data_IF_868471493288
#
_entry.id   IF_868471493288
#
_cell.length_a   1.000
_cell.length_b   1.000
_cell.length_c   1.000
_cell.angle_alpha   90.00
_cell.angle_beta   90.00
_cell.angle_gamma   90.00
#
_symmetry.space_group_name_H-M   'P 1'
#
loop_
_entity.id
_entity.type
_entity.pdbx_description
1 polymer ?
#
# COMPACT_ATOMS: atom_id res chain seq x y z
N UNK A 1 16.89 2.73 2.11
CA UNK A 1 15.78 1.68 1.65
C UNK A 1 16.77 0.45 2.68
N UNK A 2 16.62 -0.45 3.43
CA UNK A 2 17.02 -1.32 4.37
C UNK A 2 17.35 -2.45 3.16
N UNK A 3 18.96 -2.95 3.25
CA UNK A 3 19.33 -3.58 2.61
C UNK A 3 18.65 -4.84 2.78
N UNK A 4 17.79 -5.60 3.51
CA UNK A 4 17.23 -6.67 3.86
C UNK A 4 16.02 -6.19 2.51
N UNK A 5 15.28 -5.32 2.16
CA UNK A 5 14.34 -5.11 1.53
C UNK A 5 14.54 -5.30 0.42
N UNK A 6 16.06 -4.30 -0.26
CA UNK A 6 16.33 -4.95 -1.35
C UNK A 6 16.44 -6.24 -1.77
N UNK A 7 17.64 -7.32 -0.91
CA UNK A 7 17.65 -8.23 -1.43
C UNK A 7 16.71 -9.39 -1.31
N UNK A 8 15.20 -9.06 -0.45
CA UNK A 8 14.04 -9.65 -0.51
C UNK A 8 13.06 -9.34 -2.16
N UNK A 9 13.44 -8.13 -2.48
CA UNK A 9 13.16 -7.55 -3.88
C UNK A 9 13.37 -8.46 -4.60
N UNK A 10 15.18 -8.13 -4.96
CA UNK A 10 15.77 -8.68 -6.17
C UNK A 10 16.10 -10.19 -5.87
N UNK A 11 15.11 -10.79 -5.08
CA UNK A 11 15.23 -12.40 -5.27
C UNK A 11 13.94 -12.40 -5.64
N UNK A 12 12.58 -12.21 -5.21
CA UNK A 12 11.21 -12.02 -5.73
C UNK A 12 11.39 -11.90 -6.98
N UNK A 13 11.99 -10.90 -7.68
CA UNK A 13 12.04 -10.43 -9.08
C UNK A 13 12.39 -11.35 -10.00
N UNK A 14 13.51 -11.91 -9.29
CA UNK A 14 14.58 -13.23 -10.03
C UNK A 14 13.70 -14.24 -10.06
N UNK A 15 12.85 -15.00 -9.11
CA UNK A 15 11.88 -15.49 -9.02
C UNK A 15 11.01 -16.00 -10.16
N UNK A 16 10.18 -14.66 -10.20
CA UNK A 16 9.09 -14.35 -11.22
C UNK A 16 9.68 -14.43 -12.56
N UNK A 17 11.01 -14.01 -12.89
CA UNK A 17 11.20 -14.18 -14.11
C UNK A 17 11.57 -15.66 -14.52
N UNK A 18 12.00 -16.26 -13.29
CA UNK A 18 12.41 -17.28 -13.60
C UNK A 18 11.32 -18.45 -13.71
N UNK A 19 9.85 -18.52 -13.17
CA UNK A 19 8.97 -18.60 -13.35
C UNK A 19 8.24 -18.19 -14.88
N UNK A 20 8.33 -17.36 -14.76
CA UNK A 20 7.91 -17.06 -16.71
C UNK A 20 8.66 -18.15 -17.72
N UNK A 21 10.11 -18.40 -17.20
CA UNK A 21 11.36 -18.77 -18.41
C UNK A 21 10.18 -20.65 -18.24
N UNK A 22 10.33 -21.10 -17.09
CA UNK A 22 9.64 -22.42 -16.79
C UNK A 22 8.45 -23.26 -17.43
N UNK A 23 7.69 -21.84 -17.87
CA UNK A 23 6.14 -21.55 -19.09
C UNK A 23 6.93 -22.71 -19.90
N UNK A 24 8.01 -21.94 -20.54
CA UNK A 24 8.61 -22.09 -22.41
C UNK A 24 9.16 -24.05 -22.11
N UNK A 25 7.86 -24.53 -23.01
CA UNK A 25 8.47 -26.28 -23.81
C UNK A 25 10.27 -26.11 -24.00
N UNK A 26 11.38 -26.37 -23.38
CA UNK A 26 12.33 -26.44 -23.55
C UNK A 26 13.31 -27.42 -23.48
N UNK A 27 14.65 -27.69 -23.79
CA UNK A 27 15.26 -28.91 -23.50
C UNK A 27 16.36 -28.21 -21.96
N UNK A 28 16.41 -29.38 -21.33
CA UNK A 28 17.07 -29.58 -20.61
C UNK A 28 18.54 -28.34 -20.08
N UNK A 29 19.21 -28.87 -21.31
CA UNK A 29 20.72 -27.69 -21.39
C UNK A 29 20.00 -26.35 -21.62
N UNK A 30 18.50 -26.09 -22.69
CA UNK A 30 18.42 -24.68 -22.72
C UNK A 30 17.96 -24.17 -21.26
N UNK A 31 17.42 -24.90 -20.60
CA UNK A 31 16.64 -24.91 -19.44
C UNK A 31 17.91 -23.83 -18.39
N UNK A 32 18.65 -24.90 -18.03
CA UNK A 32 20.30 -24.49 -17.88
C UNK A 32 20.91 -23.32 -17.73
N UNK A 33 21.14 -23.13 -19.76
CA UNK A 33 21.46 -21.81 -19.61
C UNK A 33 20.62 -20.47 -19.54
N UNK A 34 19.54 -20.52 -19.74
CA UNK A 34 18.66 -19.23 -19.18
C UNK A 34 18.70 -19.44 -17.94
N UNK A 35 18.57 -20.08 -16.86
CA UNK A 35 18.79 -19.97 -15.21
C UNK A 35 20.22 -19.36 -14.88
N UNK A 36 21.25 -19.87 -15.40
CA UNK A 36 22.60 -19.06 -15.53
C UNK A 36 22.69 -17.85 -15.86
N UNK A 37 22.07 -17.31 -17.17
CA UNK A 37 22.10 -15.60 -17.72
C UNK A 37 21.48 -15.06 -16.74
N UNK A 38 19.81 -15.93 -16.17
CA UNK A 38 19.33 -14.69 -14.89
C UNK A 38 20.05 -14.55 -13.50
N UNK A 39 20.87 -15.62 -13.34
CA UNK A 39 22.08 -15.76 -12.07
C UNK A 39 22.56 -14.20 -12.63
N UNK A 40 23.53 -14.72 -13.67
CA UNK A 40 24.34 -13.70 -13.78
C UNK A 40 24.01 -12.06 -13.62
N UNK A 41 22.71 -11.93 -14.76
CA UNK A 41 22.21 -10.88 -14.82
C UNK A 41 22.06 -10.05 -13.52
N UNK A 42 21.60 -10.89 -12.43
CA UNK A 42 20.83 -10.18 -11.41
C UNK A 42 22.25 -10.21 -10.17
N UNK A 43 23.63 -11.01 -10.24
CA UNK A 43 24.70 -10.74 -9.84
C UNK A 43 25.55 -9.35 -10.06
N UNK A 44 25.59 -8.86 -11.47
CA UNK A 44 26.26 -8.30 -12.62
C UNK A 44 25.68 -6.68 -12.56
N UNK A 45 24.06 -6.66 -12.12
CA UNK A 45 23.53 -5.46 -12.08
C UNK A 45 22.97 -5.51 -10.93
N UNK A 46 23.13 -3.96 -10.16
CA UNK A 46 22.98 -3.72 -9.30
C UNK A 46 21.31 -2.97 -9.50
N UNK A 47 20.12 -3.34 -8.21
CA UNK A 47 19.08 -2.57 -8.46
C UNK A 47 18.49 -2.04 -7.61
N UNK A 48 18.63 -0.72 -8.60
CA UNK A 48 18.29 0.37 -7.63
C UNK A 48 16.95 0.85 -7.22
N UNK A 49 16.63 0.35 -6.14
CA UNK A 49 15.16 1.02 -5.95
C UNK A 49 14.68 2.27 -5.44
N UNK A 50 14.38 3.18 -6.25
CA UNK A 50 13.73 4.66 -5.40
C UNK A 50 12.54 4.77 -4.92
N UNK A 51 12.30 5.72 -4.13
CA UNK A 51 11.09 5.70 -3.54
C UNK A 51 10.50 7.47 -4.20
N UNK A 52 9.34 7.12 -4.75
CA UNK A 52 8.90 8.04 -6.04
C UNK A 52 8.33 9.08 -5.13
N UNK A 53 9.00 9.29 -3.88
CA UNK A 53 7.47 10.48 -2.91
C UNK A 53 7.67 11.71 -4.18
N UNK A 54 8.64 12.27 -4.78
CA UNK A 54 8.60 13.71 -5.65
C UNK A 54 7.61 13.18 -6.52
N UNK A 55 7.95 12.77 -7.07
CA UNK A 55 6.82 12.34 -8.21
C UNK A 55 4.93 12.67 -8.10
N UNK A 56 4.88 12.36 -6.68
CA UNK A 56 3.56 12.65 -6.27
C UNK A 56 3.58 14.04 -5.01
N UNK A 57 4.77 14.70 -5.22
CA UNK A 57 4.80 16.50 -4.13
C UNK A 57 3.92 15.89 -2.87
N UNK A 58 4.34 14.71 -2.39
CA UNK A 58 4.48 14.28 -1.05
C UNK A 58 5.46 15.42 -0.15
N UNK A 59 4.60 15.93 0.50
CA UNK A 59 5.30 16.76 1.59
C UNK A 59 5.64 16.26 2.94
N UNK A 60 6.36 15.91 3.84
CA UNK A 60 6.64 15.18 5.22
C UNK A 60 6.14 16.84 5.68
N UNK A 61 4.74 16.58 6.17
CA UNK A 61 4.59 17.66 7.15
C UNK A 61 4.77 17.00 8.60
N UNK A 62 5.37 17.89 9.85
CA UNK A 62 5.29 17.27 11.12
C UNK A 62 3.93 16.37 11.72
N UNK A 63 2.73 17.28 11.22
CA UNK A 63 2.01 16.40 11.25
C UNK A 63 1.17 14.79 10.74
N UNK A 64 2.36 14.42 9.52
CA UNK A 64 2.19 12.89 9.04
C UNK A 64 2.88 12.04 9.72
N UNK A 65 3.33 12.23 10.78
CA UNK A 65 4.21 11.03 11.68
C UNK A 65 3.51 9.91 11.61
N UNK A 66 3.95 9.23 10.64
CA UNK A 66 3.84 7.56 10.94
C UNK A 66 2.81 7.34 12.19
N UNK A 67 1.91 7.07 12.48
CA UNK A 67 1.29 6.57 13.77
C UNK A 67 0.89 5.53 13.89
N UNK A 68 1.55 4.32 14.80
CA UNK A 68 1.47 3.02 14.97
C UNK A 68 0.24 2.60 15.00
N UNK A 69 0.22 1.76 13.76
CA UNK A 69 -1.08 1.32 13.24
C UNK A 69 -1.93 0.48 14.37
N UNK A 70 -0.79 -0.31 15.33
CA UNK A 70 -1.06 -1.43 16.84
C UNK A 70 -2.02 -0.58 17.76
N UNK A 71 -1.92 0.55 17.54
CA UNK A 71 -2.78 1.46 18.84
C UNK A 71 -4.03 1.94 18.14
N UNK A 72 -4.41 1.93 16.61
CA UNK A 72 -5.88 1.68 16.58
C UNK A 72 -6.46 -0.09 16.25
N UNK A 73 -5.63 -1.18 16.76
CA UNK A 73 -6.63 -2.22 16.45
C UNK A 73 -7.84 -2.16 17.27
N UNK A 74 -7.94 -1.40 18.19
CA UNK A 74 -9.32 -1.33 19.22
C UNK A 74 -10.36 -0.29 18.54
N UNK A 75 -10.78 -1.31 18.12
CA UNK A 75 -12.36 -0.74 17.42
C UNK A 75 -12.84 0.05 18.42
N UNK A 76 -13.09 0.98 18.64
CA UNK A 76 -14.23 1.65 19.67
C UNK A 76 -15.68 1.53 18.63
N UNK A 77 -16.61 0.56 19.37
CA UNK A 77 -17.71 0.37 18.40
C UNK A 77 -18.53 1.60 19.12
N UNK A 78 -18.69 2.85 19.47
CA UNK A 78 -18.97 3.46 19.59
C UNK A 78 -18.75 5.00 18.84
N UNK A 79 -17.93 5.02 18.18
CA UNK A 79 -16.98 5.69 16.87
C UNK A 79 -17.12 5.70 15.59
N UNK A 80 -17.50 6.44 15.15
CA UNK A 80 -17.76 6.91 13.48
C UNK A 80 -16.60 5.47 12.76
N UNK A 81 -17.36 4.60 12.00
CA UNK A 81 -16.71 3.73 11.17
C UNK A 81 -15.91 4.30 10.09
N UNK A 82 -16.20 5.24 9.80
CA UNK A 82 -15.12 5.92 8.45
C UNK A 82 -13.54 5.89 8.95
N UNK A 83 -13.26 5.59 7.92
CA UNK A 83 -11.61 5.16 7.98
C UNK A 83 -10.89 6.77 8.22
N UNK A 84 -9.46 6.55 8.53
CA UNK A 84 -9.24 8.12 8.56
C UNK A 84 -9.77 9.82 8.69
N UNK A 85 -9.57 10.21 9.81
CA UNK A 85 -10.05 11.39 10.11
C UNK A 85 -9.60 12.43 9.24
N UNK A 86 -10.07 13.70 8.81
CA UNK A 86 -9.66 14.63 7.95
C UNK A 86 -8.59 14.66 7.06
N UNK A 87 -9.63 13.70 6.12
CA UNK A 87 -9.19 13.38 4.96
C UNK A 87 -7.47 12.80 4.88
N UNK A 88 -6.93 11.61 5.91
CA UNK A 88 -5.95 11.31 5.79
C UNK A 88 -5.15 11.14 6.90
N UNK A 89 -5.59 12.00 7.54
CA UNK A 89 -4.83 12.73 9.25
C UNK A 89 -4.65 12.18 10.48
N UNK A 90 -5.69 10.74 10.23
CA UNK A 90 -6.05 9.44 11.21
C UNK A 90 -6.08 8.71 11.61
N UNK A 91 -6.58 7.87 12.53
CA UNK A 91 -7.15 6.49 12.78
C UNK A 91 -8.69 6.41 12.20
N UNK A 92 -9.28 5.82 13.27
CA UNK A 92 -10.61 6.16 13.62
C UNK A 92 -11.10 7.02 13.71
N UNK A 93 -12.00 7.17 13.25
CA UNK A 93 -12.86 8.91 12.88
C UNK A 93 -13.32 8.89 14.61
N UNK A 94 -12.59 9.99 15.37
CA UNK A 94 -12.90 10.13 16.72
C UNK A 94 -14.30 11.11 17.45
N UNK A 95 -15.01 10.78 16.60
CA UNK A 95 -16.29 11.05 16.68
C UNK A 95 -17.14 10.06 16.79
N UNK A 96 -18.60 9.97 17.19
CA UNK A 96 -19.43 8.91 17.58
C UNK A 96 -20.17 9.16 16.71
N UNK A 97 -20.41 7.37 16.30
CA UNK A 97 -21.22 6.46 15.22
C UNK A 97 -22.63 6.54 15.37
N UNK A 98 -23.17 7.67 15.57
CA UNK A 98 -24.91 8.20 15.75
C UNK A 98 -25.63 7.86 14.64
N UNK A 99 -24.75 7.45 13.27
CA UNK A 99 -25.85 7.58 12.38
C UNK A 99 -25.63 6.43 11.02
N UNK A 100 -26.19 5.08 11.60
CA UNK A 100 -25.91 3.86 11.02
C UNK A 100 -23.92 3.42 11.74
N UNK A 101 -23.42 3.81 11.97
CA UNK A 101 -22.13 3.64 12.76
C UNK A 101 -21.31 4.99 12.07
N UNK A 102 -21.64 6.07 11.88
CA UNK A 102 -20.94 6.98 11.11
C UNK A 102 -21.43 8.06 11.83
N UNK A 103 -20.37 9.34 12.04
CA UNK A 103 -20.71 10.58 12.59
C UNK A 103 -21.50 11.56 11.88
N UNK A 104 -22.65 12.63 11.52
CA UNK A 104 -23.28 13.96 10.67
C UNK A 104 -22.63 13.92 9.89
N UNK A 105 -21.32 14.08 10.31
CA UNK A 105 -20.36 14.60 9.10
C UNK A 105 -20.07 13.34 7.80
N UNK A 106 -19.48 12.20 8.08
CA UNK A 106 -19.62 11.49 7.17
C UNK A 106 -20.81 10.54 6.47
N UNK A 107 -21.79 10.81 7.55
CA UNK A 107 -22.86 10.21 7.01
C UNK A 107 -23.25 11.14 6.02
N UNK A 108 -22.94 12.32 5.92
CA UNK A 108 -23.28 13.41 4.47
C UNK A 108 -22.15 13.46 4.00
N UNK A 109 -21.28 12.69 4.31
CA UNK A 109 -20.21 12.84 2.81
C UNK A 109 -20.09 11.39 2.30
N UNK A 110 -20.76 10.77 2.51
CA UNK A 110 -20.92 9.04 1.81
C UNK A 110 -21.07 7.94 2.36
N UNK A 111 -21.51 8.21 3.81
CA UNK A 111 -21.35 7.06 4.51
C UNK A 111 -20.73 5.63 4.31
N UNK A 112 -21.25 4.89 4.25
CA UNK A 112 -20.70 4.00 3.49
C UNK A 112 -19.64 4.08 2.19
N UNK A 113 -20.24 4.81 1.45
CA UNK A 113 -19.27 5.68 0.18
C UNK A 113 -18.44 6.60 0.69
N UNK A 114 -17.86 6.22 1.44
CA UNK A 114 -16.73 7.54 2.36
C UNK A 114 -15.39 6.94 1.26
N UNK A 115 -14.82 7.91 0.87
CA UNK A 115 -13.95 7.62 -0.40
C UNK A 115 -12.56 6.98 0.45
N UNK A 116 -12.47 7.17 1.24
CA UNK A 116 -11.23 6.40 2.35
C UNK A 116 -11.54 4.85 3.04
N UNK A 117 -12.90 4.91 2.51
CA UNK A 117 -13.40 3.28 3.03
C UNK A 117 -13.90 3.38 4.52
N UNK A 118 -14.15 2.37 4.92
CA UNK A 118 -14.58 2.27 6.63
C UNK A 118 -14.20 1.00 6.70
N UNK A 119 -13.10 1.51 8.59
CA UNK A 119 -12.56 0.20 8.74
C UNK A 119 -13.38 -0.80 8.95
N UNK A 120 -13.98 -1.67 8.85
CA UNK A 120 -14.94 -3.17 8.73
C UNK A 120 -14.12 -3.38 7.18
N UNK A 121 -14.23 -2.65 6.27
CA UNK A 121 -14.10 -3.34 4.80
C UNK A 121 -12.50 -2.92 4.08
N UNK A 122 -11.81 -3.93 3.47
CA UNK A 122 -10.40 -3.43 3.24
C UNK A 122 -10.33 -2.39 2.25
N UNK A 123 -8.83 -1.72 2.47
CA UNK A 123 -8.52 -0.28 2.04
C UNK A 123 -8.98 -0.16 0.69
N UNK A 124 -9.44 0.90 -0.17
CA UNK A 124 -9.71 1.26 -1.54
C UNK A 124 -8.14 1.36 -2.03
N UNK A 125 -7.58 0.53 -3.01
CA UNK A 125 -6.06 0.71 -3.41
C UNK A 125 -6.10 2.62 -3.82
N UNK A 126 -6.72 2.99 -4.92
CA UNK A 126 -6.57 3.95 -5.15
C UNK A 126 -7.51 5.12 -4.90
N UNK A 127 -8.23 5.11 -3.84
CA UNK A 127 -9.34 6.22 -3.29
C UNK A 127 -8.97 7.96 -4.07
N UNK A 128 -10.05 8.34 -4.37
CA UNK A 128 -9.83 9.63 -5.13
C UNK A 128 -10.74 10.40 -4.47
N UNK A 129 -10.24 11.52 -3.66
CA UNK A 129 -10.68 12.70 -3.07
C UNK A 129 -11.64 13.30 -3.93
N UNK A 130 -12.38 14.01 -2.97
CA UNK A 130 -13.67 15.24 -3.53
C UNK A 130 -12.78 16.29 -4.37
N UNK A 131 -11.33 16.42 -4.76
CA UNK A 131 -10.61 17.53 -5.16
C UNK A 131 -10.00 16.46 -6.43
N UNK A 132 -10.50 15.39 -6.92
CA UNK A 132 -9.86 14.74 -7.35
C UNK A 132 -8.51 14.23 -7.57
N UNK A 133 -7.96 14.74 -6.36
CA UNK A 133 -6.85 13.67 -6.09
C UNK A 133 -6.48 12.32 -5.80
N UNK A 134 -5.79 11.55 -5.86
CA UNK A 134 -6.20 10.40 -5.32
C UNK A 134 -4.81 10.45 -4.24
N UNK A 135 -5.40 9.63 -2.73
CA UNK A 135 -5.05 9.21 -1.74
C UNK A 135 -3.56 8.20 -2.06
N UNK A 136 -2.50 8.23 -1.65
CA UNK A 136 -1.57 7.30 -1.33
C UNK A 136 -1.73 6.81 0.18
N UNK A 137 -1.37 5.38 0.48
CA UNK A 137 -2.10 4.83 1.75
C UNK A 137 -0.02 4.78 2.15
N UNK A 138 0.51 5.30 2.58
CA UNK A 138 2.25 5.22 3.23
C UNK A 138 1.70 4.43 4.38
N UNK A 139 2.44 3.53 4.01
CA UNK A 139 3.18 2.04 4.62
C UNK A 139 4.02 2.12 5.97
#
# INVERSE_FOLDING_TARGET
MNQYYQSLIKELLKDDITKSFDKIDKSIEIDTIVKEIINNYFNDYQLIIESCFDKYNIVENKGHKYRDRIKYNHRNKDRCIARIWNCGMGGQCSRNGRFDGFCKIHSNKGGEDWWLGTINKPRPERPINHNNKIHIWLN
#
